data_IF_821975420932
#
_entry.id   IF_821975420932
#
_cell.length_a   1.000
_cell.length_b   1.000
_cell.length_c   1.000
_cell.angle_alpha   90.00
_cell.angle_beta   90.00
_cell.angle_gamma   90.00
#
_symmetry.space_group_name_H-M   'P 1'
#
loop_
_entity.id
_entity.type
_entity.pdbx_description
1 polymer ?
#
# COMPACT_ATOMS: atom_id res chain seq x y z
N UNK A 1 36.84 6.99 -2.64
CA UNK A 1 37.23 7.94 -3.77
C UNK A 1 35.34 8.82 -3.68
N UNK A 2 35.71 9.91 -3.92
CA UNK A 2 34.12 10.69 -4.35
C UNK A 2 34.36 11.33 -5.88
N UNK A 3 33.57 10.42 -6.44
CA UNK A 3 33.39 10.87 -7.75
C UNK A 3 32.87 11.99 -7.84
N UNK A 4 33.59 12.96 -8.93
CA UNK A 4 32.25 14.17 -9.22
C UNK A 4 32.03 14.36 -10.46
N UNK A 5 30.57 14.25 -10.46
CA UNK A 5 30.45 14.67 -11.81
C UNK A 5 29.77 16.15 -12.15
N UNK A 6 29.94 16.57 -13.33
CA UNK A 6 29.68 17.46 -14.02
C UNK A 6 28.81 17.96 -14.79
N UNK A 7 28.01 19.17 -14.52
CA UNK A 7 26.79 19.09 -15.52
C UNK A 7 26.90 20.39 -15.84
N UNK A 8 26.38 19.99 -17.34
CA UNK A 8 26.35 21.41 -18.25
C UNK A 8 25.01 21.49 -18.46
N UNK A 9 25.50 22.60 -18.56
CA UNK A 9 24.10 23.93 -18.94
C UNK A 9 23.64 24.36 -17.75
N UNK A 10 22.81 25.66 -18.12
CA UNK A 10 22.10 25.81 -16.54
C UNK A 10 21.09 24.67 -15.87
N UNK A 11 21.45 24.39 -14.38
CA UNK A 11 20.69 23.76 -14.04
C UNK A 11 20.43 24.02 -13.15
N UNK A 12 19.33 23.34 -11.92
CA UNK A 12 18.94 23.67 -10.66
C UNK A 12 19.12 22.57 -9.86
N UNK A 13 19.86 22.59 -9.09
CA UNK A 13 19.54 21.23 -7.90
C UNK A 13 18.65 21.30 -6.86
N UNK A 14 17.65 20.27 -6.29
CA UNK A 14 16.79 20.40 -5.52
C UNK A 14 17.26 19.13 -4.80
N UNK A 15 17.27 19.06 -3.12
CA UNK A 15 16.47 18.19 -2.29
C UNK A 15 15.44 17.18 -3.29
N UNK A 16 15.91 15.57 -3.15
CA UNK A 16 14.79 14.63 -3.62
C UNK A 16 13.50 15.08 -2.71
N UNK A 17 12.35 14.75 -4.02
CA UNK A 17 11.03 15.19 -2.79
C UNK A 17 10.78 14.23 -2.01
N UNK A 18 9.54 14.07 -1.11
CA UNK A 18 9.44 12.39 -0.29
C UNK A 18 7.97 12.41 -0.67
N UNK A 19 7.17 11.48 -0.56
CA UNK A 19 6.01 11.25 -0.50
C UNK A 19 5.70 10.51 0.49
N UNK A 20 5.17 11.40 1.82
CA UNK A 20 5.17 10.57 3.00
C UNK A 20 4.13 9.73 3.83
N UNK A 21 2.67 9.67 2.52
CA UNK A 21 1.40 9.09 2.35
C UNK A 21 1.06 8.26 1.06
N UNK A 22 1.26 6.96 0.97
CA UNK A 22 0.75 6.34 0.15
C UNK A 22 0.25 5.42 0.16
N UNK A 23 -0.42 4.45 -0.68
CA UNK A 23 -1.24 3.09 -0.40
C UNK A 23 -0.90 2.16 -2.10
N UNK A 24 0.07 2.32 -2.44
CA UNK A 24 1.12 2.06 -3.50
C UNK A 24 0.69 0.46 -3.60
N UNK A 25 0.73 -0.26 -2.77
CA UNK A 25 0.31 -2.02 -2.70
C UNK A 25 -0.89 -2.03 -2.64
N UNK A 26 -1.69 -2.60 -3.63
CA UNK A 26 -2.48 -2.81 -3.87
C UNK A 26 -2.93 -3.47 -5.10
N UNK A 27 -4.00 -4.20 -5.56
CA UNK A 27 -4.53 -4.30 -6.85
C UNK A 27 -5.58 -4.38 -7.67
N UNK A 28 -6.11 -4.02 -8.41
CA UNK A 28 -7.40 -3.55 -8.91
C UNK A 28 -7.05 -1.93 -9.20
N UNK A 29 -8.56 -1.54 -9.56
CA UNK A 29 -8.80 0.15 -9.87
C UNK A 29 -10.25 0.53 -9.50
N UNK A 30 -9.86 1.82 -9.56
CA UNK A 30 -11.26 2.14 -9.06
C UNK A 30 -11.51 3.66 -10.00
N UNK A 31 -11.26 3.21 -11.10
CA UNK A 31 -11.46 4.02 -12.30
C UNK A 31 -13.13 4.40 -12.62
N UNK A 32 -14.03 2.97 -12.16
CA UNK A 32 -15.23 3.14 -12.24
C UNK A 32 -16.18 4.07 -11.12
N UNK A 33 -15.70 4.15 -10.01
CA UNK A 33 -15.93 4.99 -8.82
C UNK A 33 -15.44 6.06 -9.25
N UNK A 34 -14.79 6.42 -9.42
CA UNK A 34 -13.70 7.81 -9.96
C UNK A 34 -15.19 8.57 -11.20
N UNK A 35 -15.68 7.79 -11.87
CA UNK A 35 -16.46 8.14 -13.05
C UNK A 35 -17.83 8.15 -12.59
N UNK A 36 -18.39 7.36 -11.51
CA UNK A 36 -19.47 7.59 -10.77
C UNK A 36 -19.80 8.87 -9.84
N UNK A 37 -18.55 8.80 -9.40
CA UNK A 37 -18.40 10.18 -8.39
C UNK A 37 -18.34 11.57 -9.44
N UNK A 38 -17.94 12.01 -10.53
CA UNK A 38 -17.82 12.46 -11.25
C UNK A 38 -19.17 13.08 -12.34
N UNK A 39 -19.98 11.87 -12.41
CA UNK A 39 -21.48 11.98 -12.84
C UNK A 39 -22.46 12.47 -11.26
N UNK A 40 -22.21 12.65 -10.42
CA UNK A 40 -22.79 13.26 -9.05
C UNK A 40 -23.25 12.02 -8.10
N UNK A 41 -22.66 10.84 -8.21
CA UNK A 41 -22.86 9.72 -7.23
C UNK A 41 -22.23 9.95 -5.71
N UNK A 42 -23.29 9.35 -4.84
CA UNK A 42 -22.86 9.57 -3.88
C UNK A 42 -21.63 8.49 -3.07
N UNK A 43 -20.98 8.43 -2.16
CA UNK A 43 -20.11 7.92 -1.36
C UNK A 43 -21.02 6.54 -1.02
N UNK A 44 -22.11 6.75 -0.82
CA UNK A 44 -23.39 5.53 -0.19
C UNK A 44 -23.53 4.87 -1.56
N UNK A 45 -23.88 5.82 -2.30
CA UNK A 45 -24.10 4.97 -3.91
C UNK A 45 -23.48 3.96 -4.12
N UNK A 46 -22.04 4.36 -4.57
CA UNK A 46 -20.91 3.68 -5.23
C UNK A 46 -20.29 2.92 -3.80
N UNK A 47 -20.28 2.47 -2.52
CA UNK A 47 -20.03 1.46 -1.89
C UNK A 47 -21.01 0.69 -2.28
N UNK A 48 -22.54 0.80 -2.32
CA UNK A 48 -23.41 -0.42 -3.27
C UNK A 48 -23.54 -0.92 -4.36
N UNK A 49 -22.53 0.32 -5.03
CA UNK A 49 -22.75 -0.83 -6.87
C UNK A 49 -21.51 -1.73 -6.34
N UNK A 50 -20.87 -1.66 -5.47
CA UNK A 50 -19.89 -2.75 -5.17
C UNK A 50 -18.09 -1.93 -5.11
N UNK A 51 -18.04 -0.70 -5.62
CA UNK A 51 -17.37 0.38 -4.66
C UNK A 51 -16.50 0.22 -3.74
N UNK A 52 -15.76 1.48 -3.72
CA UNK A 52 -15.18 1.91 -2.49
C UNK A 52 -13.91 1.27 -1.76
N UNK A 53 -13.40 1.57 -0.99
CA UNK A 53 -12.29 0.67 -0.07
C UNK A 53 -12.48 -0.53 -0.17
N UNK A 54 -13.97 -1.37 -0.03
CA UNK A 54 -13.76 -3.35 0.02
C UNK A 54 -13.64 -3.09 -1.29
N UNK A 55 -13.70 -2.79 -2.38
CA UNK A 55 -13.41 -3.26 -3.66
C UNK A 55 -11.72 -3.36 -3.96
N UNK A 56 -11.17 -2.58 -3.25
CA UNK A 56 -9.91 -2.53 -3.10
C UNK A 56 -9.22 -3.66 -2.10
N UNK A 57 -9.90 -3.78 -1.13
CA UNK A 57 -9.44 -5.06 -0.18
C UNK A 57 -10.00 -6.02 -1.10
N UNK A 58 -10.98 -6.59 -1.97
CA UNK A 58 -11.26 -7.82 -2.34
C UNK A 58 -9.79 -8.42 -3.41
N UNK A 59 -9.61 -7.33 -4.44
CA UNK A 59 -8.97 -7.31 -5.51
C UNK A 59 -7.22 -7.41 -4.96
N UNK A 60 -7.11 -6.66 -3.82
CA UNK A 60 -5.59 -6.82 -2.98
C UNK A 60 -5.31 -8.30 -2.72
N UNK A 61 -6.93 -8.62 -1.80
CA UNK A 61 -6.27 -9.81 -1.38
C UNK A 61 -6.07 -11.31 -2.22
N UNK A 62 -7.33 -11.01 -3.37
CA UNK A 62 -7.24 -12.06 -4.72
C UNK A 62 -5.52 -12.09 -5.17
N UNK A 63 -5.20 -10.80 -5.79
CA UNK A 63 -3.78 -11.22 -6.32
C UNK A 63 -2.64 -11.60 -5.52
N UNK A 64 -1.76 -12.01 -5.83
CA UNK A 64 -0.53 -13.22 -5.11
C UNK A 64 0.37 -11.81 -5.14
N UNK A 65 1.30 -12.25 -4.15
CA UNK A 65 2.22 -11.13 -3.70
C UNK A 65 3.12 -11.07 -5.04
N UNK A 66 3.46 -11.54 -6.29
CA UNK A 66 4.42 -11.38 -7.26
C UNK A 66 3.72 -9.56 -8.24
N UNK A 67 2.35 -10.29 -8.60
CA UNK A 67 1.49 -8.92 -8.87
C UNK A 67 1.11 -7.82 -7.78
N UNK A 68 1.32 -8.12 -6.77
CA UNK A 68 1.10 -6.87 -6.23
C UNK A 68 2.76 -6.15 -5.96
N UNK A 69 4.12 -6.75 -6.08
CA UNK A 69 5.02 -6.32 -6.24
C UNK A 69 5.32 -5.86 -7.39
N UNK A 70 5.20 -6.50 -8.72
CA UNK A 70 5.39 -6.08 -10.26
C UNK A 70 4.88 -4.69 -10.26
N UNK A 71 2.88 -4.78 -9.86
CA UNK A 71 2.24 -2.98 -10.41
C UNK A 71 2.61 -2.49 -9.03
N UNK A 72 3.30 -2.61 -8.29
CA UNK A 72 3.94 -1.46 -6.87
C UNK A 72 5.38 -0.90 -8.05
N UNK A 73 6.37 -2.17 -8.31
CA UNK A 73 7.40 -1.33 -8.94
C UNK A 73 7.16 -0.48 -10.63
N UNK A 74 5.62 -0.73 -11.38
CA UNK A 74 5.91 0.17 -11.76
C UNK A 74 5.27 1.70 -11.48
N UNK A 75 4.19 1.87 -10.16
CA UNK A 75 3.46 2.51 -9.83
C UNK A 75 5.08 3.64 -9.33
N UNK A 76 5.88 3.41 -8.62
CA UNK A 76 7.37 3.39 -7.98
C UNK A 76 8.20 3.71 -9.19
N UNK A 77 8.18 3.65 -10.04
CA UNK A 77 9.50 4.28 -11.68
C UNK A 77 8.23 5.51 -12.11
N UNK A 78 7.02 5.41 -11.94
CA UNK A 78 6.65 6.70 -12.37
C UNK A 78 6.73 7.67 -11.50
N UNK A 79 6.60 7.57 -10.11
CA UNK A 79 7.14 8.66 -9.01
C UNK A 79 8.34 9.06 -9.04
N UNK A 80 9.49 8.07 -9.09
CA UNK A 80 10.82 8.47 -9.61
C UNK A 80 10.96 8.78 -10.77
N UNK A 81 10.26 9.13 -12.44
CA UNK A 81 10.53 9.93 -13.21
C UNK A 81 9.83 11.21 -12.86
N UNK A 82 9.22 11.62 -11.75
CA UNK A 82 8.75 12.87 -11.50
C UNK A 82 9.35 13.06 -10.32
N UNK A 83 10.28 13.31 -10.15
CA UNK A 83 11.69 13.66 -8.77
C UNK A 83 11.93 13.04 -7.53
N UNK A 84 10.49 12.26 -7.17
CA UNK A 84 10.55 11.62 -5.74
C UNK A 84 11.37 10.57 -5.50
N UNK A 85 11.92 10.92 -4.50
CA UNK A 85 13.31 10.00 -4.02
C UNK A 85 13.22 8.82 -3.10
N UNK A 86 11.72 9.18 -1.63
CA UNK A 86 11.62 8.60 -0.61
C UNK A 86 10.25 8.85 -0.52
N UNK A 87 9.47 6.86 -0.68
CA UNK A 87 8.00 7.16 -0.41
C UNK A 87 7.59 6.64 0.76
N UNK A 88 6.76 6.43 1.33
CA UNK A 88 6.17 5.80 2.33
C UNK A 88 4.79 4.93 1.98
N UNK A 89 5.19 3.42 1.85
CA UNK A 89 4.00 3.11 1.87
C UNK A 89 3.17 1.86 3.02
N UNK A 90 2.05 2.06 2.79
CA UNK A 90 1.14 1.50 3.48
C UNK A 90 0.45 -0.12 3.09
N UNK A 91 0.68 -0.64 3.84
CA UNK A 91 -0.48 -1.86 3.78
C UNK A 91 -1.94 -1.22 4.56
N UNK A 92 -2.75 -2.23 4.95
CA UNK A 92 -3.98 -2.09 4.88
C UNK A 92 -5.12 -2.19 3.98
N UNK A 93 -4.72 -3.04 2.75
CA UNK A 93 -6.35 -3.56 2.38
C UNK A 93 -6.24 -5.11 2.31
N UNK A 94 -5.01 -5.48 3.17
CA UNK A 94 -5.47 -7.36 3.65
C UNK A 94 -6.23 -6.96 4.52
N UNK A 95 -6.24 -6.74 5.67
CA UNK A 95 -7.45 -6.70 6.92
C UNK A 95 -7.35 -7.95 7.73
N UNK A 96 -6.29 -8.77 7.26
CA UNK A 96 -6.17 -10.42 8.32
C UNK A 96 -4.58 -10.51 7.83
N UNK A 97 -4.08 -11.49 8.96
CA UNK A 97 -2.45 -11.70 9.09
C UNK A 97 -2.45 -12.30 7.48
N UNK A 98 -2.81 -13.07 7.09
CA UNK A 98 -2.30 -13.30 5.39
C UNK A 98 -2.05 -12.97 4.49
N UNK A 99 -3.19 -11.66 4.24
CA UNK A 99 -3.04 -10.77 3.52
C UNK A 99 -2.32 -9.62 3.64
N UNK A 100 -2.09 -9.07 5.48
CA UNK A 100 -1.37 -8.21 5.32
C UNK A 100 -0.03 -8.33 5.31
N UNK A 101 0.64 -9.69 5.82
CA UNK A 101 1.95 -9.73 5.49
C UNK A 101 2.00 -9.98 4.00
N UNK A 102 1.19 -10.71 3.23
CA UNK A 102 1.57 -10.52 2.36
C UNK A 102 1.96 -9.24 1.14
N UNK A 103 1.53 -8.00 1.65
CA UNK A 103 1.55 -6.86 1.21
C UNK A 103 3.02 -6.33 1.80
N UNK A 104 2.89 -6.42 3.06
CA UNK A 104 4.60 -5.97 3.60
C UNK A 104 5.58 -6.80 3.12
N UNK A 105 5.30 -7.89 3.12
CA UNK A 105 6.50 -9.30 2.33
C UNK A 105 6.47 -8.31 0.75
N UNK A 106 5.61 -8.01 0.09
CA UNK A 106 5.17 -7.39 -1.22
C UNK A 106 6.60 -6.34 -1.71
N UNK A 107 5.90 -5.75 -0.31
CA UNK A 107 6.41 -3.68 0.17
C UNK A 107 8.29 -4.18 0.12
N UNK A 108 8.20 -5.30 1.19
CA UNK A 108 9.97 -5.60 1.73
C UNK A 108 10.99 -5.46 0.02
N UNK A 109 10.20 -6.79 -0.36
CA UNK A 109 10.93 -6.76 -1.85
C UNK A 109 11.38 -6.14 -2.50
N UNK A 110 10.20 -5.09 -2.95
CA UNK A 110 10.42 -3.66 -3.52
C UNK A 110 11.45 -2.95 -3.14
N UNK A 111 12.42 -2.43 -1.78
CA UNK A 111 13.19 -2.07 -1.33
C UNK A 111 14.70 -3.04 -1.93
N UNK A 112 14.90 -3.90 -2.61
CA UNK A 112 15.84 -4.36 -3.80
C UNK A 112 15.84 -4.15 -4.58
N UNK A 113 14.37 -3.77 -5.10
CA UNK A 113 14.07 -3.83 -7.11
C UNK A 113 13.99 -2.31 -7.58
N UNK A 114 13.86 -1.27 -6.47
CA UNK A 114 14.27 0.09 -6.58
C UNK A 114 15.22 0.78 -6.11
N UNK A 115 15.84 1.71 -6.98
CA UNK A 115 16.58 2.89 -6.16
C UNK A 115 16.14 4.49 -5.16
N UNK A 116 14.35 3.73 -5.44
CA UNK A 116 13.95 4.59 -4.32
C UNK A 116 14.00 4.53 -2.64
N UNK A 117 14.47 5.31 -1.84
CA UNK A 117 14.05 4.90 -0.04
C UNK A 117 12.85 4.63 -0.14
N UNK A 118 12.21 3.42 1.06
CA UNK A 118 10.71 2.81 0.40
C UNK A 118 11.01 2.92 2.49
N UNK A 119 9.78 3.39 2.93
CA UNK A 119 9.27 3.00 4.28
C UNK A 119 7.95 2.63 4.44
N UNK A 120 8.16 1.24 4.72
CA UNK A 120 7.01 0.46 5.06
C UNK A 120 6.10 0.84 6.32
N UNK A 121 5.13 0.66 6.33
CA UNK A 121 4.32 1.22 7.47
C UNK A 121 2.92 0.11 7.15
N UNK A 122 3.08 -0.66 8.61
CA UNK A 122 1.43 -1.58 8.90
C UNK A 122 0.41 -1.22 8.96
N UNK A 123 -0.36 -0.51 8.48
CA UNK A 123 -1.94 -0.12 8.00
C UNK A 123 -2.94 -0.86 8.72
N UNK A 124 -2.97 -2.26 9.17
CA UNK A 124 -4.11 -3.62 9.59
C UNK A 124 -5.11 -2.60 10.19
N UNK A 125 -5.35 -1.69 10.45
CA UNK A 125 -5.91 -0.95 11.32
C UNK A 125 -6.88 0.05 10.49
N UNK A 126 -6.47 -0.02 9.18
CA UNK A 126 -7.02 0.89 8.01
C UNK A 126 -8.29 0.93 8.35
N UNK A 127 -9.09 -0.15 8.61
CA UNK A 127 -10.62 -0.34 8.81
C UNK A 127 -11.23 -2.29 9.19
N UNK A 128 -12.11 -1.83 9.91
CA UNK A 128 -12.59 -3.05 10.48
C UNK A 128 -13.34 -3.98 8.94
N UNK A 129 -12.62 -4.79 8.74
CA UNK A 129 -13.25 -5.50 6.90
C UNK A 129 -14.40 -5.93 7.87
N UNK A 130 -15.60 -6.19 6.47
CA UNK A 130 -17.09 -6.82 6.16
C UNK A 130 -16.77 -8.15 6.94
N UNK A 131 -16.05 -8.79 7.03
CA UNK A 131 -16.01 -10.46 6.73
C UNK A 131 -15.27 -10.63 8.20
N UNK A 132 -14.83 -10.28 8.82
CA UNK A 132 -14.56 -9.93 10.32
C UNK A 132 -15.46 -10.36 11.45
N UNK A 133 -15.59 -11.74 11.73
CA UNK A 133 -16.30 -12.24 12.84
C UNK A 133 -15.52 -12.51 13.96
N UNK A 134 -15.75 -12.23 15.10
CA UNK A 134 -15.29 -12.57 16.29
C UNK A 134 -15.00 -13.94 17.04
N UNK A 135 -16.22 -14.69 16.54
CA UNK A 135 -16.02 -15.87 17.08
C UNK A 135 -15.06 -17.21 16.30
N UNK A 136 -14.42 -16.49 15.34
CA UNK A 136 -13.19 -16.84 14.37
C UNK A 136 -12.25 -16.65 15.03
N UNK A 137 -11.81 -15.81 16.43
CA UNK A 137 -11.23 -15.36 16.69
C UNK A 137 -10.92 -15.11 18.31
N UNK A 138 -11.42 -15.68 18.66
CA UNK A 138 -11.81 -16.17 20.40
C UNK A 138 -12.31 -15.30 20.99
N UNK A 139 -13.43 -14.62 20.21
CA UNK A 139 -14.24 -13.41 20.70
C UNK A 139 -13.34 -12.26 20.95
N UNK A 140 -12.37 -12.47 20.11
CA UNK A 140 -11.39 -10.79 20.06
C UNK A 140 -12.00 -9.67 19.23
N UNK A 141 -12.04 -8.68 19.46
CA UNK A 141 -12.56 -7.53 18.79
C UNK A 141 -11.87 -7.46 17.69
N UNK A 142 -11.51 -6.54 16.77
CA UNK A 142 -10.58 -7.02 15.25
C UNK A 142 -9.50 -5.88 16.09
N UNK A 143 -10.09 -5.10 17.02
CA UNK A 143 -8.02 -4.50 17.11
C UNK A 143 -7.36 -5.48 18.21
N UNK A 144 -8.27 -6.04 19.28
CA UNK A 144 -7.32 -6.68 19.79
C UNK A 144 -6.30 -8.10 18.75
N UNK A 145 -7.85 -8.40 17.44
CA UNK A 145 -6.88 -9.56 16.57
C UNK A 145 -5.85 -9.10 15.92
N UNK A 146 -5.68 -7.79 15.49
CA UNK A 146 -4.14 -7.28 15.02
C UNK A 146 -3.40 -6.73 15.57
N UNK A 147 -3.45 -6.51 17.65
CA UNK A 147 -2.67 -6.78 18.34
C UNK A 147 -1.80 -8.03 18.48
N UNK A 148 -2.67 -9.00 18.59
CA UNK A 148 -2.52 -10.39 18.96
C UNK A 148 -1.99 -11.39 17.87
N UNK A 149 -2.27 -11.14 16.42
CA UNK A 149 -2.04 -11.97 15.65
C UNK A 149 -0.90 -11.27 15.18
N UNK A 150 -1.27 -10.15 13.65
CA UNK A 150 -0.79 -9.26 12.81
C UNK A 150 0.67 -8.14 13.12
N UNK A 151 0.60 -7.81 14.43
CA UNK A 151 2.21 -6.91 14.89
C UNK A 151 3.30 -8.14 15.24
N UNK A 152 3.01 -9.29 15.57
CA UNK A 152 3.80 -9.94 16.45
C UNK A 152 4.60 -10.37 15.28
N UNK A 153 3.97 -11.00 14.16
CA UNK A 153 4.30 -11.43 12.85
C UNK A 153 5.00 -10.62 11.78
N UNK A 154 4.54 -9.50 11.78
CA UNK A 154 5.36 -7.97 11.20
C UNK A 154 6.80 -8.04 11.50
N UNK A 155 6.55 -7.82 13.21
CA UNK A 155 7.73 -7.50 13.74
C UNK A 155 8.73 -8.52 14.07
N UNK A 156 8.31 -9.88 14.25
CA UNK A 156 9.10 -11.03 13.87
C UNK A 156 10.14 -10.73 12.96
N UNK A 157 9.42 -10.69 11.55
CA UNK A 157 9.94 -10.57 10.22
C UNK A 157 10.32 -9.40 9.48
N UNK A 158 10.62 -8.35 10.51
CA UNK A 158 10.98 -7.09 10.55
C UNK A 158 10.57 -6.62 8.86
N UNK A 159 9.19 -6.48 8.89
CA UNK A 159 8.57 -6.08 7.41
C UNK A 159 8.26 -4.40 7.87
N UNK A 160 8.69 -3.77 8.66
CA UNK A 160 8.24 -2.62 8.66
C UNK A 160 9.75 -1.08 8.00
#
# INVERSE_FOLDING_TARGET
ASSVEWVQGEKVLLPGLVDCHTHLCFSGNRANDFAMRNAGRTYLEIAQSGGGIWSSVQHTRAADEKELLETMLERLDYLKSIGITTVEIKSGYGLDLEHEVKMLRAIQKAKSQTSLSLISTCLAAHMKPKDYDPENHEGRSYLEYILAEILPVDKKEDLE
#
